data_IF_505360764958
#
_entry.id   IF_505360764958
#
_cell.length_a   1.000
_cell.length_b   1.000
_cell.length_c   1.000
_cell.angle_alpha   90.00
_cell.angle_beta   90.00
_cell.angle_gamma   90.00
#
_symmetry.space_group_name_H-M   'P 1'
#
loop_
_entity.id
_entity.type
_entity.pdbx_description
1 polymer ?
#
# COMPACT_ATOMS: atom_id res chain seq x y z
N UNK A 1 -15.11 9.45 6.23
CA UNK A 1 -14.81 9.91 5.40
C UNK A 1 -13.51 9.46 4.97
N UNK A 2 -13.06 9.68 3.73
CA UNK A 2 -12.59 8.64 2.88
C UNK A 2 -10.61 9.48 3.27
N UNK A 3 -9.83 8.90 3.63
CA UNK A 3 -8.69 9.77 3.94
C UNK A 3 -7.19 8.69 3.02
N UNK A 4 -6.06 9.42 2.86
CA UNK A 4 -5.29 8.78 2.05
C UNK A 4 -3.95 7.96 3.20
N UNK A 5 -4.55 7.10 3.67
CA UNK A 5 -3.62 6.28 4.80
C UNK A 5 -2.36 6.06 4.12
N UNK A 6 -2.11 6.38 3.27
CA UNK A 6 -0.76 5.90 2.59
C UNK A 6 -0.33 6.43 1.11
N UNK A 7 0.68 7.23 0.91
CA UNK A 7 0.96 7.91 -0.63
C UNK A 7 2.78 7.57 -0.19
N UNK A 8 2.82 6.91 -1.46
CA UNK A 8 4.20 6.60 -2.12
C UNK A 8 4.69 5.99 -2.74
N UNK A 9 5.72 6.87 -4.05
CA UNK A 9 6.56 6.66 -4.97
C UNK A 9 7.41 5.14 -4.85
N UNK A 10 6.96 4.39 -5.89
CA UNK A 10 7.97 2.80 -5.47
C UNK A 10 8.85 2.89 -6.00
N UNK A 11 10.25 2.55 -4.95
CA UNK A 11 11.11 2.13 -5.15
C UNK A 11 11.49 1.27 -6.23
N UNK A 12 13.12 0.78 -7.00
CA UNK A 12 13.62 -0.12 -7.41
C UNK A 12 13.44 -1.06 -6.97
N UNK A 13 13.58 -1.76 -5.60
CA UNK A 13 13.14 -2.58 -4.29
C UNK A 13 12.18 -3.21 -3.99
N UNK A 14 10.56 -1.76 -3.89
CA UNK A 14 9.44 -1.95 -3.65
C UNK A 14 9.01 -2.91 -4.87
N UNK A 15 9.45 -2.16 -6.34
CA UNK A 15 8.78 -3.07 -7.10
C UNK A 15 9.15 -4.78 -7.34
N UNK A 16 10.25 -5.06 -7.20
CA UNK A 16 11.20 -5.96 -7.16
C UNK A 16 10.68 -7.10 -6.25
N UNK A 17 11.07 -6.62 -4.86
CA UNK A 17 10.98 -7.73 -3.33
C UNK A 17 9.78 -8.37 -3.28
N UNK A 18 9.44 -8.92 -2.00
CA UNK A 18 8.33 -9.36 -1.63
C UNK A 18 7.24 -8.46 -1.09
N UNK A 19 8.09 -7.01 -0.59
CA UNK A 19 7.52 -5.94 0.58
C UNK A 19 8.10 -4.76 -0.24
N UNK A 20 7.18 -3.82 0.46
CA UNK A 20 7.53 -2.15 -0.10
C UNK A 20 7.24 -1.82 1.46
N UNK A 21 8.65 -0.21 1.65
CA UNK A 21 8.85 -0.14 2.70
C UNK A 21 7.64 0.87 2.96
N UNK A 22 7.16 1.32 3.88
CA UNK A 22 5.97 2.69 4.13
C UNK A 22 6.15 3.85 4.53
N UNK A 23 5.90 5.06 4.66
CA UNK A 23 6.29 5.95 5.03
C UNK A 23 5.91 5.75 6.78
N UNK A 24 6.97 6.16 7.93
CA UNK A 24 6.61 5.86 9.50
C UNK A 24 5.32 7.20 9.37
N UNK A 25 5.16 7.81 8.94
CA UNK A 25 3.82 9.04 9.19
C UNK A 25 2.86 7.81 8.83
N UNK A 26 2.72 6.89 8.03
CA UNK A 26 1.36 6.29 7.74
C UNK A 26 1.22 5.12 8.38
N UNK A 27 1.59 5.07 9.67
CA UNK A 27 1.67 4.07 10.26
C UNK A 27 0.81 3.74 11.11
N UNK A 28 0.08 5.08 12.20
CA UNK A 28 -1.64 4.97 12.73
C UNK A 28 -2.48 4.97 11.45
N UNK A 29 -2.58 4.84 10.26
CA UNK A 29 -3.45 3.84 9.82
C UNK A 29 -3.64 3.13 10.04
N UNK A 30 -2.76 2.24 10.39
CA UNK A 30 -2.99 0.63 10.91
C UNK A 30 -3.03 0.32 11.96
N UNK A 31 -3.73 -0.22 12.15
CA UNK A 31 -4.56 -0.54 14.26
C UNK A 31 -3.52 -1.57 14.33
N UNK A 32 -2.21 -1.67 14.40
CA UNK A 32 -1.89 -2.75 15.28
C UNK A 32 -1.93 -2.99 16.40
N UNK A 33 -2.48 -4.33 16.64
CA UNK A 33 -2.63 -4.56 17.81
C UNK A 33 -1.76 -4.75 19.33
N UNK A 34 -2.19 -4.30 20.42
CA UNK A 34 -1.05 -4.39 21.43
C UNK A 34 -0.69 -5.95 21.60
N UNK A 35 0.75 -6.19 22.12
CA UNK A 35 1.51 -6.91 21.80
C UNK A 35 2.08 -7.91 20.39
N UNK A 36 1.35 -7.23 18.97
CA UNK A 36 1.77 -7.65 18.02
C UNK A 36 2.34 -6.59 17.10
N UNK A 37 3.71 -7.03 16.52
CA UNK A 37 4.15 -6.46 15.64
C UNK A 37 3.35 -6.26 14.09
N UNK A 38 2.42 -6.63 13.73
CA UNK A 38 1.63 -6.30 12.52
C UNK A 38 0.08 -6.23 12.66
N UNK A 39 -0.30 -5.61 11.23
CA UNK A 39 -2.00 -5.57 10.88
C UNK A 39 -2.24 -6.12 10.01
N UNK A 40 -3.03 -7.60 9.12
CA UNK A 40 -3.25 -7.67 8.14
C UNK A 40 -4.55 -7.09 7.75
N UNK A 41 -4.80 -6.92 6.46
CA UNK A 41 -5.59 -5.88 6.01
C UNK A 41 -6.44 -6.27 4.58
N UNK A 42 -7.28 -6.16 4.04
CA UNK A 42 -7.91 -6.31 2.34
C UNK A 42 -7.83 -4.74 1.71
N UNK A 43 -7.75 -4.44 0.88
CA UNK A 43 -7.74 -3.58 0.39
C UNK A 43 -8.52 -4.28 -1.20
N UNK A 44 -9.05 -3.32 -1.54
CA UNK A 44 -10.22 -3.23 -2.92
C UNK A 44 -9.55 -2.91 -3.86
N UNK A 45 -8.75 -3.06 -5.27
CA UNK A 45 -8.55 -2.10 -5.94
C UNK A 45 -9.62 -1.63 -6.77
N UNK A 46 -8.74 -0.89 -8.08
CA UNK A 46 -9.72 0.12 -9.00
C UNK A 46 -10.86 -1.09 -9.79
N UNK A 47 -10.38 -2.46 -9.80
CA UNK A 47 -10.94 -3.50 -10.74
C UNK A 47 -11.84 -4.28 -10.35
N UNK A 48 -12.45 -4.02 -8.78
CA UNK A 48 -12.71 -4.36 -7.52
C UNK A 48 -12.04 -6.06 -7.60
N UNK A 49 -11.05 -6.41 -7.79
CA UNK A 49 -10.12 -6.98 -7.04
C UNK A 49 -9.74 -7.18 -5.60
N UNK A 50 -9.53 -7.63 -4.90
CA UNK A 50 -9.58 -7.83 -3.56
C UNK A 50 -8.24 -8.66 -3.09
N UNK A 51 -7.45 -7.58 -2.61
CA UNK A 51 -6.27 -8.19 -2.34
C UNK A 51 -5.25 -7.96 -0.71
N UNK A 52 -5.11 -9.21 -0.62
CA UNK A 52 -4.99 -9.35 0.84
C UNK A 52 -3.17 -8.87 1.50
N UNK A 53 -3.50 -7.53 2.17
CA UNK A 53 -1.91 -7.10 2.75
C UNK A 53 -1.81 -7.46 4.12
N UNK A 54 -0.20 -7.21 4.15
CA UNK A 54 0.39 -7.18 5.95
C UNK A 54 1.47 -6.02 6.32
N UNK A 55 0.64 -5.09 6.98
CA UNK A 55 1.68 -3.91 7.51
C UNK A 55 2.49 -4.13 8.51
N UNK A 56 4.21 -4.78 8.44
CA UNK A 56 4.67 -4.52 9.89
C UNK A 56 5.74 -4.04 10.17
N UNK A 57 6.12 -4.16 11.29
CA UNK A 57 7.14 -3.30 12.08
C UNK A 57 8.06 -3.93 12.67
N UNK A 58 9.71 -3.43 12.26
CA UNK A 58 10.76 -4.02 13.16
C UNK A 58 10.54 -3.89 14.58
N UNK A 59 10.77 -5.47 14.49
CA UNK A 59 11.20 -5.44 16.26
C UNK A 59 11.92 -4.93 16.58
N UNK A 60 13.18 -4.81 16.36
CA UNK A 60 14.45 -4.38 16.72
C UNK A 60 15.27 -3.25 15.94
N UNK A 61 15.80 -2.32 16.96
CA UNK A 61 16.65 -1.24 16.44
C UNK A 61 16.36 -0.17 16.61
N UNK A 62 16.77 1.15 16.16
CA UNK A 62 16.41 2.76 17.36
C UNK A 62 14.81 2.81 16.23
N UNK A 63 14.71 2.50 15.70
CA UNK A 63 13.24 3.03 14.74
C UNK A 63 12.34 2.30 14.23
N UNK A 64 11.11 2.34 14.95
CA UNK A 64 10.19 1.36 14.27
C UNK A 64 10.00 1.77 12.21
N UNK A 65 10.67 0.61 11.59
CA UNK A 65 10.71 1.22 10.27
C UNK A 65 9.53 -0.06 10.00
N UNK A 66 8.04 0.32 9.26
CA UNK A 66 6.92 -0.34 8.90
C UNK A 66 7.21 -1.06 6.92
N UNK A 67 6.80 -2.12 6.73
CA UNK A 67 6.60 -2.19 5.50
C UNK A 67 5.29 -2.97 5.26
N UNK A 68 4.71 -2.95 3.91
CA UNK A 68 3.63 -3.70 3.77
C UNK A 68 4.18 -5.51 2.85
N UNK A 69 4.09 -6.08 2.72
CA UNK A 69 3.77 -7.79 2.43
C UNK A 69 2.41 -8.23 2.74
N UNK A 70 2.34 -9.50 2.31
CA UNK A 70 1.30 -10.56 1.96
C UNK A 70 1.28 -10.59 0.16
N UNK A 71 0.58 -9.71 -0.34
CA UNK A 71 0.14 -10.33 -1.63
C UNK A 71 1.06 -8.96 -2.47
N UNK A 72 1.49 -8.16 -1.53
CA UNK A 72 2.79 -7.16 -2.53
C UNK A 72 3.24 -7.68 -3.47
N UNK A 73 3.98 -8.70 -3.32
CA UNK A 73 5.12 -8.97 -4.45
C UNK A 73 3.87 -9.48 -5.86
N UNK A 74 2.67 -10.13 -5.90
CA UNK A 74 2.16 -10.83 -6.66
C UNK A 74 0.72 -9.37 -7.29
N UNK A 75 0.61 -8.45 -6.24
CA UNK A 75 -0.09 -6.96 -6.85
C UNK A 75 0.86 -6.03 -7.85
N UNK A 76 2.19 -5.85 -6.98
CA UNK A 76 3.60 -5.29 -7.85
C UNK A 76 3.28 -6.33 -9.04
N UNK A 77 3.74 -7.37 -9.44
CA UNK A 77 3.76 -7.93 -10.63
C UNK A 77 2.27 -7.99 -12.17
N UNK A 78 1.85 -8.42 -10.99
CA UNK A 78 0.06 -7.90 -11.96
C UNK A 78 -0.28 -7.02 -12.83
N UNK A 79 -0.07 -5.54 -11.76
CA UNK A 79 0.05 -4.17 -12.04
C UNK A 79 1.15 -3.86 -12.73
N UNK A 80 2.40 -4.73 -13.07
CA UNK A 80 3.28 -3.96 -13.87
C UNK A 80 4.06 -2.72 -13.08
N UNK A 81 4.11 -2.60 -11.84
CA UNK A 81 4.56 -1.58 -11.10
C UNK A 81 6.04 -1.82 -11.44
N UNK A 82 6.32 -0.20 -11.53
CA UNK A 82 8.24 0.21 -11.73
C UNK A 82 8.20 1.59 -10.92
N UNK A 83 9.94 1.42 -10.92
CA UNK A 83 10.29 2.57 -10.21
C UNK A 83 9.54 3.68 -10.84
N UNK A 84 9.04 4.94 -9.66
CA UNK A 84 8.14 5.95 -9.94
C UNK A 84 6.97 6.04 -10.32
N UNK A 85 6.21 4.65 -10.18
CA UNK A 85 5.06 4.52 -9.90
C UNK A 85 4.73 4.84 -8.56
N UNK A 86 3.08 5.44 -8.75
CA UNK A 86 2.71 5.75 -7.32
C UNK A 86 1.71 5.11 -6.63
N UNK A 87 1.70 4.58 -5.49
CA UNK A 87 0.42 3.85 -4.88
C UNK A 87 -0.13 4.62 -3.80
N UNK A 88 -1.36 4.56 -3.70
CA UNK A 88 -1.79 5.14 -2.50
C UNK A 88 -2.70 3.68 -2.21
N UNK A 89 -3.20 4.04 -0.37
CA UNK A 89 -4.11 3.53 -0.18
C UNK A 89 -4.93 4.60 0.78
N UNK A 90 -6.06 4.24 0.11
CA UNK A 90 -7.28 4.97 0.54
C UNK A 90 -8.01 4.32 1.98
N UNK A 91 -8.01 4.90 3.15
CA UNK A 91 -8.96 4.81 3.64
C UNK A 91 -10.11 4.91 4.43
N UNK A 92 -11.46 4.17 4.70
CA UNK A 92 -12.31 5.00 5.42
C UNK A 92 -12.74 4.15 6.86
N UNK A 93 -13.32 5.03 7.77
CA UNK A 93 -13.52 4.53 9.04
C UNK A 93 -15.35 4.51 9.15
N UNK A 94 -15.94 3.17 8.85
CA UNK A 94 -16.79 2.55 8.85
C UNK A 94 -17.53 3.48 10.52
N UNK A 95 -19.07 3.00 10.32
CA UNK A 95 -19.68 3.49 11.46
C UNK A 95 -19.42 3.04 12.66
N UNK A 96 -18.97 1.26 12.77
CA UNK A 96 -18.32 0.58 13.25
C UNK A 96 -16.68 0.22 14.03
N UNK A 97 -16.63 1.58 13.49
CA UNK A 97 -15.35 1.73 13.77
C UNK A 97 -14.06 1.21 13.08
N UNK A 98 -14.37 0.52 12.35
CA UNK A 98 -13.29 -0.93 11.12
C UNK A 98 -13.31 0.20 9.88
N UNK A 99 -11.70 -0.30 9.78
CA UNK A 99 -11.10 0.76 8.96
C UNK A 99 -11.59 -0.30 7.33
N UNK A 100 -11.75 0.03 6.31
CA UNK A 100 -11.82 -0.19 4.79
C UNK A 100 -10.86 0.14 3.83
N UNK A 101 -9.78 -0.47 3.38
CA UNK A 101 -8.81 0.02 2.52
C UNK A 101 -9.59 -0.28 1.09
N UNK A 102 -8.94 0.48 0.05
CA UNK A 102 -8.23 0.77 -1.53
C UNK A 102 -7.23 0.89 -1.91
N UNK A 103 -6.86 0.23 -2.93
CA UNK A 103 -5.47 0.53 -3.32
C UNK A 103 -5.63 1.01 -4.24
N UNK A 104 -4.74 1.98 -5.18
CA UNK A 104 -4.36 2.60 -6.43
C UNK A 104 -2.99 2.77 -6.88
N UNK A 105 -2.70 2.25 -7.86
CA UNK A 105 -1.19 2.45 -8.05
C UNK A 105 -1.51 3.56 -9.66
N UNK A 106 -0.69 4.02 -9.47
CA UNK A 106 -0.74 5.26 -10.96
C UNK A 106 1.09 5.40 -11.33
N UNK A 107 0.48 5.80 -12.92
CA UNK A 107 2.03 6.28 -13.54
C UNK A 107 2.22 7.77 -14.09
N UNK A 108 3.32 8.14 -13.62
CA UNK A 108 3.25 9.46 -14.15
C UNK A 108 3.53 9.22 -15.93
N UNK A 109 2.91 9.73 -16.74
CA UNK A 109 3.05 10.41 -18.08
C UNK A 109 4.39 11.17 -18.74
N UNK A 110 3.70 12.29 -17.92
CA UNK A 110 4.58 13.84 -18.21
C UNK A 110 4.28 14.64 -16.89
N UNK A 111 4.74 15.64 -16.70
CA UNK A 111 4.93 16.07 -15.70
C UNK A 111 3.19 16.56 -15.06
N UNK A 112 2.68 16.06 -13.68
CA UNK A 112 1.31 16.02 -13.26
C UNK A 112 0.72 14.78 -13.77
N UNK A 113 0.61 14.58 -14.61
CA UNK A 113 -0.37 13.90 -15.10
C UNK A 113 -0.02 12.26 -14.65
N UNK A 114 -0.76 12.07 -14.02
CA UNK A 114 -0.97 10.37 -12.89
C UNK A 114 -2.06 9.63 -13.77
N UNK A 115 -1.76 8.56 -14.33
CA UNK A 115 -2.78 7.59 -15.20
C UNK A 115 -2.34 6.26 -14.06
N UNK A 116 -3.80 5.50 -14.03
CA UNK A 116 -4.08 4.53 -13.71
C UNK A 116 -3.10 3.33 -13.98
N UNK A 117 -2.86 2.30 -13.15
CA UNK A 117 -1.46 1.59 -14.35
C UNK A 117 -2.39 0.46 -14.96
N UNK A 118 -3.68 0.19 -14.76
CA UNK A 118 -4.86 -0.61 -15.18
C UNK A 118 -4.50 -0.17 -16.70
N UNK A 119 -4.52 1.07 -17.26
CA UNK A 119 -4.65 1.50 -18.81
C UNK A 119 -3.71 1.23 -19.15
N UNK A 120 -2.54 0.94 -18.98
CA UNK A 120 -1.46 0.15 -19.47
C UNK A 120 -1.16 -1.38 -19.62
N UNK A 121 -1.92 -1.75 -19.13
CA UNK A 121 -1.93 -3.36 -19.29
C UNK A 121 -3.12 -3.77 -20.71
N UNK A 122 -2.04 -4.09 -21.48
CA UNK A 122 -2.73 -5.11 -22.74
C UNK A 122 -2.52 -6.34 -22.72
#
# INVERSE_FOLDING_TARGET
MEEVAMEKSVSKSDATNNRMELPMKSLGNFPIPAGQNYFNFDAMDTLGRRWGFKVSIRNVGRYKKPWMSGQWRRYAQEKGLKKGDRVKLIMQVEGNGVRSYRITAERNLTIGIWIPVEEFAR
#
